data_IF_070719727834
#
_entry.id   IF_070719727834
#
_cell.length_a   1.000
_cell.length_b   1.000
_cell.length_c   1.000
_cell.angle_alpha   90.00
_cell.angle_beta   90.00
_cell.angle_gamma   90.00
#
_symmetry.space_group_name_H-M   'P 1'
#
loop_
_entity.id
_entity.type
_entity.pdbx_description
1 polymer ?
#
# COMPACT_ATOMS: atom_id res chain seq x y z
N UNK A 1 23.31 -26.30 2.48
CA UNK A 1 22.06 -27.69 2.45
C UNK A 1 21.25 -27.10 2.47
N UNK A 2 19.69 -27.76 1.58
CA UNK A 2 18.58 -27.55 1.79
C UNK A 2 17.91 -28.36 2.41
N UNK A 3 16.43 -28.39 3.27
CA UNK A 3 16.02 -28.44 4.44
C UNK A 3 15.60 -29.68 3.24
N UNK A 4 14.85 -30.99 4.01
CA UNK A 4 14.17 -31.88 3.64
C UNK A 4 12.71 -31.48 2.95
N UNK A 5 12.37 -31.57 1.90
CA UNK A 5 11.05 -31.39 1.42
C UNK A 5 11.40 -29.69 0.63
N UNK A 6 12.52 -29.64 0.74
CA UNK A 6 12.39 -28.18 -0.52
C UNK A 6 13.01 -28.25 -1.37
N UNK A 7 12.45 -27.73 -2.53
CA UNK A 7 12.57 -28.19 -4.20
C UNK A 7 13.48 -27.05 -4.89
N UNK A 8 13.62 -25.78 -4.12
CA UNK A 8 14.21 -24.49 -4.63
C UNK A 8 15.44 -24.92 -5.20
N UNK A 9 15.73 -25.16 -6.61
CA UNK A 9 16.72 -24.57 -7.17
C UNK A 9 17.68 -23.48 -6.51
N UNK A 10 19.13 -23.86 -6.10
CA UNK A 10 19.51 -22.45 -5.86
C UNK A 10 20.29 -22.20 -7.51
N UNK A 11 20.45 -21.14 -7.79
CA UNK A 11 21.42 -20.76 -9.18
C UNK A 11 21.83 -19.60 -9.05
N UNK A 12 22.16 -18.78 -10.45
CA UNK A 12 23.34 -17.70 -10.14
C UNK A 12 22.11 -16.58 -10.22
N UNK A 13 20.71 -16.77 -10.20
CA UNK A 13 20.66 -15.66 -10.02
C UNK A 13 19.73 -15.61 -8.34
N UNK A 14 20.06 -16.77 -7.72
CA UNK A 14 19.64 -16.65 -5.89
C UNK A 14 20.70 -15.78 -5.31
N UNK A 15 19.46 -14.63 -4.95
CA UNK A 15 20.29 -13.71 -3.83
C UNK A 15 20.47 -14.63 -1.89
N UNK A 16 21.39 -14.42 -1.48
CA UNK A 16 21.49 -15.09 -0.21
C UNK A 16 21.17 -13.96 0.63
N UNK A 17 20.57 -13.73 1.94
CA UNK A 17 20.33 -12.99 2.45
C UNK A 17 20.67 -13.57 3.75
N UNK A 18 21.68 -13.39 4.89
CA UNK A 18 22.39 -13.73 6.28
C UNK A 18 20.84 -13.20 7.06
N UNK A 19 20.77 -14.65 7.84
CA UNK A 19 19.75 -14.48 8.87
C UNK A 19 20.10 -15.07 10.13
N UNK A 20 21.57 -14.99 10.76
CA UNK A 20 21.69 -15.97 11.78
C UNK A 20 21.24 -15.11 12.65
N UNK A 21 20.50 -15.51 13.86
CA UNK A 21 20.07 -15.08 15.38
C UNK A 21 18.89 -13.70 15.13
N UNK A 22 18.56 -14.37 13.66
CA UNK A 22 16.94 -13.54 13.24
C UNK A 22 15.97 -14.56 13.18
N UNK A 23 14.83 -14.26 13.14
CA UNK A 23 13.44 -14.54 12.94
C UNK A 23 12.75 -13.86 12.07
N UNK A 24 12.42 -14.82 10.83
CA UNK A 24 12.04 -14.23 9.81
C UNK A 24 10.21 -14.46 9.34
N UNK A 25 9.74 -12.67 9.66
CA UNK A 25 8.22 -12.75 9.59
C UNK A 25 8.08 -12.04 8.22
N UNK A 26 7.16 -12.09 8.27
CA UNK A 26 5.68 -11.55 6.96
C UNK A 26 6.24 -9.97 7.03
N UNK A 27 6.20 -9.05 5.87
CA UNK A 27 5.84 -7.59 6.69
C UNK A 27 4.86 -7.26 6.52
N UNK A 28 4.69 -6.11 7.89
CA UNK A 28 3.61 -5.93 8.55
C UNK A 28 2.33 -5.44 7.11
N UNK A 29 1.13 -5.42 7.27
CA UNK A 29 0.41 -4.70 6.69
C UNK A 29 -0.40 -3.46 7.26
N UNK A 30 -0.52 -1.93 7.08
CA UNK A 30 -0.80 -1.02 7.75
C UNK A 30 -2.27 -0.93 6.46
N UNK A 31 -3.48 -1.05 6.96
CA UNK A 31 -4.84 -1.09 6.01
C UNK A 31 -5.73 -0.04 6.62
N UNK A 32 -5.31 1.13 7.11
CA UNK A 32 -5.97 2.05 7.86
C UNK A 32 -4.79 3.42 8.01
N UNK A 33 -4.28 4.42 6.48
CA UNK A 33 -3.30 5.46 6.75
C UNK A 33 -4.08 6.22 5.98
N UNK A 34 -3.78 7.91 6.42
CA UNK A 34 -3.87 8.97 5.48
C UNK A 34 -2.71 9.42 4.97
N UNK A 35 -2.66 9.45 3.63
CA UNK A 35 -1.13 9.73 3.37
C UNK A 35 -1.37 11.06 3.01
N UNK A 36 -0.81 12.01 4.21
CA UNK A 36 -0.43 12.96 4.80
C UNK A 36 1.11 13.38 3.90
N UNK A 37 1.80 13.05 4.37
CA UNK A 37 3.70 13.23 3.77
C UNK A 37 4.34 12.03 3.80
N UNK A 38 5.39 12.03 2.68
CA UNK A 38 5.97 10.60 2.18
C UNK A 38 6.90 10.69 3.34
N UNK A 39 7.08 11.16 4.21
CA UNK A 39 8.01 10.58 5.48
C UNK A 39 7.09 9.13 5.87
N UNK A 40 6.00 9.31 5.84
CA UNK A 40 5.02 8.26 6.33
C UNK A 40 5.50 6.84 6.19
N UNK A 41 5.79 6.84 4.87
CA UNK A 41 5.76 5.43 4.12
C UNK A 41 7.32 5.40 4.26
N UNK A 42 8.83 6.04 4.52
CA UNK A 42 10.41 5.41 5.08
C UNK A 42 9.99 5.43 6.36
N UNK A 43 8.99 5.86 7.34
CA UNK A 43 9.03 5.55 8.62
C UNK A 43 8.33 4.25 8.76
N UNK A 44 7.19 4.09 7.90
CA UNK A 44 6.38 2.60 8.10
C UNK A 44 7.27 1.21 7.51
N UNK A 45 7.82 1.55 6.47
CA UNK A 45 9.06 0.59 5.77
C UNK A 45 10.31 0.63 7.05
N UNK A 46 11.13 1.37 7.71
CA UNK A 46 11.86 1.28 8.96
C UNK A 46 11.33 0.43 10.23
N UNK A 47 10.03 0.56 10.23
CA UNK A 47 9.21 -0.05 11.37
C UNK A 47 8.50 -1.47 10.57
N UNK A 48 8.97 -2.19 9.85
CA UNK A 48 9.01 -3.69 9.33
C UNK A 48 7.33 -3.30 8.54
N UNK A 49 6.66 -2.71 8.34
CA UNK A 49 5.95 -2.78 7.13
C UNK A 49 6.15 -2.70 5.91
N UNK A 50 5.34 -3.09 5.30
CA UNK A 50 5.89 -3.83 3.58
C UNK A 50 4.72 -3.38 2.45
N UNK A 51 3.57 -2.75 3.25
CA UNK A 51 2.08 -2.81 2.39
C UNK A 51 1.70 -1.69 3.50
N UNK A 52 0.45 -1.26 2.72
CA UNK A 52 0.45 0.20 3.00
C UNK A 52 -1.09 0.14 2.18
N UNK A 53 -2.24 0.32 2.95
CA UNK A 53 -3.57 0.82 1.99
C UNK A 53 -4.11 1.97 2.91
N UNK A 54 -4.61 3.17 2.05
CA UNK A 54 -4.60 4.27 2.43
C UNK A 54 -5.50 5.47 1.57
N UNK A 55 -5.45 6.42 2.21
CA UNK A 55 -5.79 6.99 1.33
C UNK A 55 -7.83 7.50 1.88
N UNK A 56 -8.69 7.70 1.37
CA UNK A 56 -10.17 8.17 1.90
C UNK A 56 -9.93 9.80 2.64
N UNK A 57 -11.11 9.90 3.57
CA UNK A 57 -11.44 11.15 3.92
C UNK A 57 -10.25 10.72 5.07
N UNK A 58 -9.58 11.47 5.46
CA UNK A 58 -9.25 12.27 6.38
C UNK A 58 -10.18 12.95 7.53
N UNK A 59 -9.82 14.29 7.98
CA UNK A 59 -10.55 14.87 9.06
C UNK A 59 -12.07 15.22 7.60
N UNK A 60 -12.96 15.41 8.54
CA UNK A 60 -14.26 16.14 7.58
C UNK A 60 -13.98 17.01 6.63
N UNK A 61 -13.13 17.32 6.28
CA UNK A 61 -12.36 18.43 5.09
C UNK A 61 -11.03 18.26 4.55
N UNK A 62 -10.44 16.70 4.24
CA UNK A 62 -9.46 16.22 4.14
C UNK A 62 -9.39 15.74 2.43
N UNK A 63 -10.06 16.73 1.62
CA UNK A 63 -10.55 15.94 0.08
C UNK A 63 -9.00 16.26 -0.61
N UNK A 64 -7.66 16.86 -0.19
CA UNK A 64 -6.83 17.35 -1.11
C UNK A 64 -5.55 16.36 -0.55
N UNK A 65 -5.86 16.26 0.85
CA UNK A 65 -4.15 15.48 1.39
C UNK A 65 -4.55 14.11 1.31
N UNK A 66 -6.02 13.59 1.68
CA UNK A 66 -5.69 12.68 2.42
C UNK A 66 -6.62 11.75 1.86
N UNK A 67 -7.35 12.20 0.72
CA UNK A 67 -8.99 11.43 0.11
C UNK A 67 -8.45 11.14 -1.44
N UNK A 68 -8.66 9.78 -1.51
CA UNK A 68 -8.91 9.63 -3.02
C UNK A 68 -10.49 9.82 -3.74
N UNK A 69 -11.13 10.85 -3.91
CA UNK A 69 -12.18 11.18 -4.93
C UNK A 69 -12.55 11.57 -5.66
N UNK A 70 -12.48 10.05 -6.24
CA UNK A 70 -12.88 10.47 -8.02
C UNK A 70 -11.92 10.18 -8.33
N UNK A 71 -11.68 9.63 -10.23
CA UNK A 71 -10.50 9.41 -10.88
C UNK A 71 -9.25 9.93 -10.98
N UNK A 72 -9.28 11.15 -10.86
CA UNK A 72 -8.01 12.44 -10.98
C UNK A 72 -7.23 12.01 -9.69
N UNK A 73 -7.75 12.51 -8.28
CA UNK A 73 -6.93 12.05 -7.61
C UNK A 73 -6.32 10.70 -7.14
N UNK A 74 -7.21 9.39 -7.20
CA UNK A 74 -6.73 8.19 -7.89
C UNK A 74 -5.07 7.87 -8.00
N UNK A 75 -5.52 8.44 -9.53
CA UNK A 75 -4.57 8.37 -10.51
C UNK A 75 -3.49 9.13 -10.50
N UNK A 76 -3.17 10.92 -9.35
CA UNK A 76 -2.23 11.64 -8.97
C UNK A 76 -1.73 10.61 -8.11
N UNK A 77 -1.91 10.18 -7.31
CA UNK A 77 -1.97 9.34 -5.74
C UNK A 77 -1.05 8.29 -6.69
N UNK A 78 -1.00 7.56 -7.40
CA UNK A 78 -0.61 6.47 -7.89
C UNK A 78 0.93 7.05 -8.86
N UNK A 79 0.55 8.07 -9.68
CA UNK A 79 2.06 8.39 -10.05
C UNK A 79 2.32 8.69 -8.55
N UNK A 80 2.63 9.21 -7.47
CA UNK A 80 3.19 9.91 -6.74
C UNK A 80 4.01 8.31 -5.95
N UNK A 81 2.99 7.78 -5.90
CA UNK A 81 4.11 6.15 -5.64
C UNK A 81 4.93 5.51 -6.04
N UNK A 82 5.34 6.25 -7.25
CA UNK A 82 6.19 4.99 -8.09
C UNK A 82 8.04 4.83 -7.65
N UNK A 83 7.57 6.17 -7.13
CA UNK A 83 9.27 5.87 -6.59
C UNK A 83 9.62 4.99 -4.79
N UNK A 84 8.35 4.69 -4.44
CA UNK A 84 8.51 4.25 -2.79
C UNK A 84 8.73 2.56 -3.57
N UNK A 85 9.61 2.24 -2.22
CA UNK A 85 10.10 0.84 -2.39
C UNK A 85 9.17 0.07 -1.41
N UNK A 86 8.08 -0.07 -1.68
CA UNK A 86 7.24 -0.19 -0.85
C UNK A 86 5.41 -0.67 -1.57
N UNK A 87 5.27 -1.57 -1.27
CA UNK A 87 3.70 -1.91 -1.50
C UNK A 87 1.89 -0.67 -0.66
N UNK A 88 2.29 0.10 -2.04
CA UNK A 88 0.72 0.86 -2.12
C UNK A 88 -0.29 0.75 -2.75
N UNK A 89 -1.51 1.22 -1.99
CA UNK A 89 -2.62 1.16 -2.10
C UNK A 89 -3.45 2.31 -2.07
N UNK A 90 -4.57 2.83 -2.64
CA UNK A 90 -5.38 3.52 -2.16
C UNK A 90 -6.55 2.79 -2.16
N UNK A 91 -7.76 3.75 -0.82
CA UNK A 91 -9.04 3.26 -0.77
C UNK A 91 -9.75 4.79 -1.24
N UNK A 92 -10.36 4.79 -1.51
CA UNK A 92 -11.39 5.78 -1.97
C UNK A 92 -12.04 5.73 -1.35
N UNK A 93 -13.24 6.95 -1.77
CA UNK A 93 -13.99 7.41 -0.69
C UNK A 93 -15.54 6.25 -1.22
N UNK A 94 -15.58 6.29 0.53
CA UNK A 94 -16.69 4.92 0.55
C UNK A 94 -18.07 5.70 0.77
N UNK A 95 -18.35 6.88 1.08
CA UNK A 95 -19.82 7.40 1.00
C UNK A 95 -20.13 8.36 -0.33
N UNK A 96 -21.28 7.55 -0.75
CA UNK A 96 -21.68 8.08 -1.43
C UNK A 96 -23.05 7.97 -1.21
N UNK A 97 -23.95 9.50 -1.89
CA UNK A 97 -25.28 8.89 -2.10
C UNK A 97 -25.85 8.73 -3.44
N UNK A 98 -24.92 7.92 -4.09
CA UNK A 98 -25.34 7.03 -5.34
C UNK A 98 -24.30 6.42 -5.96
N UNK A 99 -24.14 4.84 -6.54
CA UNK A 99 -22.92 3.85 -6.89
C UNK A 99 -22.41 4.50 -7.83
N UNK A 100 -22.51 5.34 -9.11
CA UNK A 100 -21.69 5.40 -9.62
C UNK A 100 -20.06 6.29 -9.72
N UNK A 101 -19.82 7.28 -8.32
CA UNK A 101 -19.09 7.83 -7.93
C UNK A 101 -18.00 6.61 -7.09
N UNK A 102 -18.51 5.30 -6.90
CA UNK A 102 -17.71 4.34 -6.24
C UNK A 102 -17.29 3.55 -7.34
N UNK A 103 -17.85 3.34 -8.59
CA UNK A 103 -17.43 3.10 -9.62
C UNK A 103 -16.68 3.52 -10.26
N UNK A 104 -16.68 4.74 -10.48
CA UNK A 104 -15.44 5.47 -11.21
C UNK A 104 -14.45 5.19 -10.60
N UNK A 105 -14.21 5.24 -9.03
CA UNK A 105 -13.24 5.06 -7.88
C UNK A 105 -12.31 3.56 -8.36
N UNK A 106 -12.96 2.99 -8.28
CA UNK A 106 -12.63 1.28 -8.37
C UNK A 106 -12.08 1.09 -9.99
N UNK A 107 -13.06 1.85 -10.66
CA UNK A 107 -12.53 1.60 -12.22
C UNK A 107 -11.03 2.39 -12.33
N UNK A 108 -10.83 3.12 -11.95
CA UNK A 108 -9.65 4.47 -11.56
C UNK A 108 -8.74 3.59 -10.88
N UNK A 109 -8.90 2.23 -10.12
CA UNK A 109 -8.00 1.90 -9.24
C UNK A 109 -8.07 1.98 -7.56
N UNK A 110 -8.49 2.00 -7.32
CA UNK A 110 -9.07 2.23 -5.78
C UNK A 110 -8.96 0.56 -5.31
N UNK A 111 -8.08 0.22 -4.27
CA UNK A 111 -8.38 -1.21 -3.68
C UNK A 111 -9.39 -1.64 -3.17
N UNK A 112 -9.67 -0.36 -2.57
CA UNK A 112 -10.65 -0.37 -1.41
C UNK A 112 -11.15 0.79 -1.03
N UNK A 113 -13.00 1.06 -0.99
CA UNK A 113 -13.62 1.92 -0.32
C UNK A 113 -13.28 2.38 1.15
N UNK A 114 -13.08 3.23 1.75
CA UNK A 114 -13.12 3.73 3.15
C UNK A 114 -14.72 4.51 3.51
N UNK A 115 -15.13 3.69 4.44
CA UNK A 115 -16.45 4.62 5.03
C UNK A 115 -16.17 5.30 6.41
#
# INVERSE_FOLDING_TARGET
DTQPGVTIVIGPSTEAIAGEGKILTAGGMDAHIHFIAPQQIEEALMSGITCMLGGGTGPAHGTLATTCTGAWHIMTMMGAFEDFPMNLALAGKGNASKPAPLEEMVKAGAAALKL
#
